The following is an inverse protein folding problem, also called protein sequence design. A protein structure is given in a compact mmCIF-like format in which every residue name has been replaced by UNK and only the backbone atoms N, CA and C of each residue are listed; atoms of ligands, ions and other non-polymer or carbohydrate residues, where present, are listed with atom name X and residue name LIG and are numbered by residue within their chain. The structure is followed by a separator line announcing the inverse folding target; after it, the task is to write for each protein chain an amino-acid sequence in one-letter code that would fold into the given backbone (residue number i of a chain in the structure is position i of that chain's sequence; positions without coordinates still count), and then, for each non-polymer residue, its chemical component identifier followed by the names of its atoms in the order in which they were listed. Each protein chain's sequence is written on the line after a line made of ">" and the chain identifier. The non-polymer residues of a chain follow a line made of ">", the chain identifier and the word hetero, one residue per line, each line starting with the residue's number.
data_IF_729848852597
#
_entry.id   IF_729848852597
#
_cell.length_a   1.000
_cell.length_b   1.000
_cell.length_c   1.000
_cell.angle_alpha   90.00
_cell.angle_beta   90.00
_cell.angle_gamma   90.00
#
_symmetry.space_group_name_H-M   'P 1'
#
loop_
_entity.id
_entity.type
_entity.pdbx_description
1 polymer ?
#
# COMPACT_ATOMS: atom_id res chain seq x y z
N UNK A 1 -33.39 -3.35 32.96
CA UNK A 1 -33.48 -3.18 31.50
C UNK A 1 -33.09 -4.16 30.73
N UNK A 2 -34.17 -4.87 29.75
CA UNK A 2 -33.49 -5.01 28.51
C UNK A 2 -32.55 -4.20 27.57
N UNK A 3 -31.83 -4.20 27.12
CA UNK A 3 -31.22 -3.69 25.94
C UNK A 3 -32.04 -3.93 24.52
N UNK A 4 -32.36 -2.69 24.35
CA UNK A 4 -32.85 -2.65 23.15
C UNK A 4 -32.32 -3.70 21.71
N UNK A 5 -32.98 -4.19 20.79
CA UNK A 5 -32.67 -4.92 19.32
C UNK A 5 -31.82 -3.43 18.58
N UNK A 6 -30.27 -3.76 18.63
CA UNK A 6 -29.82 -2.13 17.75
C UNK A 6 -30.26 -3.21 16.15
N UNK A 7 -30.86 -2.39 15.24
CA UNK A 7 -30.56 -2.69 13.84
C UNK A 7 -29.40 -2.15 13.69
N UNK A 8 -28.60 -2.81 12.54
CA UNK A 8 -27.34 -3.27 11.79
C UNK A 8 -27.68 -2.23 10.39
N UNK A 9 -27.48 -0.95 10.60
CA UNK A 9 -27.67 -0.08 9.19
C UNK A 9 -26.72 1.17 9.40
N UNK A 10 -26.56 1.71 8.12
CA UNK A 10 -25.35 3.02 8.86
C UNK A 10 -26.07 4.51 9.13
N UNK A 11 -25.37 4.95 10.01
CA UNK A 11 -25.46 6.21 10.98
C UNK A 11 -25.09 7.19 10.08
N UNK A 12 -26.93 8.09 9.91
CA UNK A 12 -26.67 8.84 9.23
C UNK A 12 -26.03 10.23 9.26
N UNK A 13 -26.23 10.04 10.91
CA UNK A 13 -25.31 11.68 11.48
C UNK A 13 -24.26 11.72 11.24
N UNK A 14 -23.00 12.03 10.96
CA UNK A 14 -21.72 11.78 10.17
C UNK A 14 -20.85 12.36 11.61
N UNK A 15 -21.18 13.07 12.57
CA UNK A 15 -20.78 13.44 13.97
C UNK A 15 -20.71 11.81 14.67
N UNK A 16 -21.95 11.59 14.90
CA UNK A 16 -22.47 10.54 15.56
C UNK A 16 -21.77 8.96 14.95
N UNK A 17 -21.92 8.97 13.56
CA UNK A 17 -20.78 7.99 12.91
C UNK A 17 -19.13 7.92 13.32
N UNK A 18 -18.59 9.47 13.50
CA UNK A 18 -17.12 8.97 13.95
C UNK A 18 -17.38 8.64 15.37
N UNK A 19 -17.72 9.52 16.52
CA UNK A 19 -18.29 8.80 17.70
C UNK A 19 -18.10 7.69 18.04
N UNK A 20 -18.92 6.52 17.15
CA UNK A 20 -19.41 5.46 17.16
C UNK A 20 -18.15 4.98 17.07
N UNK A 21 -17.74 5.36 15.68
CA UNK A 21 -16.38 4.53 14.91
C UNK A 21 -15.43 4.50 16.26
N UNK A 22 -15.20 5.38 16.58
CA UNK A 22 -13.93 5.59 17.68
C UNK A 22 -14.24 4.79 19.07
N UNK A 23 -15.47 4.91 19.30
CA UNK A 23 -15.72 3.67 20.71
C UNK A 23 -15.38 2.69 20.31
N UNK A 24 -16.49 2.02 18.93
CA UNK A 24 -16.20 0.31 18.75
C UNK A 24 -14.71 -0.14 18.64
N UNK A 25 -13.59 0.87 17.53
CA UNK A 25 -12.99 0.75 17.20
C UNK A 25 -11.83 0.23 18.47
N UNK A 26 -11.80 1.19 19.78
CA UNK A 26 -11.05 0.75 21.02
C UNK A 26 -11.81 -0.41 21.80
N UNK A 27 -13.12 -0.70 21.65
CA UNK A 27 -13.83 -1.64 22.20
C UNK A 27 -12.94 -3.17 21.21
N UNK A 28 -12.93 -3.47 20.05
CA UNK A 28 -12.10 -4.36 19.08
C UNK A 28 -10.79 -4.40 19.53
N UNK A 29 -9.87 -3.59 19.66
CA UNK A 29 -8.43 -3.42 20.03
C UNK A 29 -8.55 -3.82 21.24
N UNK A 30 -9.52 -3.48 22.47
CA UNK A 30 -9.06 -4.46 23.47
C UNK A 30 -9.53 -6.16 23.62
N UNK A 31 -10.87 -6.44 22.66
CA UNK A 31 -11.34 -7.55 22.80
C UNK A 31 -9.96 -8.35 21.93
N UNK A 32 -9.09 -7.81 20.80
CA UNK A 32 -7.51 -8.34 20.00
C UNK A 32 -6.33 -8.69 21.11
N UNK A 33 -6.24 -7.42 21.76
CA UNK A 33 -5.14 -7.39 23.25
C UNK A 33 -5.97 -8.84 24.11
N UNK A 34 -6.82 -9.07 24.39
CA UNK A 34 -8.09 -9.90 25.39
C UNK A 34 -7.24 -11.18 24.79
N UNK A 35 -7.82 -11.66 23.39
CA UNK A 35 -7.17 -12.50 23.10
C UNK A 35 -6.04 -13.36 22.58
N UNK A 36 -5.08 -12.01 22.42
CA UNK A 36 -3.42 -12.18 21.78
C UNK A 36 -3.34 -13.10 23.68
N UNK A 37 -3.58 -12.11 24.94
CA UNK A 37 -2.79 -12.77 26.10
C UNK A 37 -3.90 -13.96 26.80
N UNK A 38 -5.03 -14.23 26.35
CA UNK A 38 -5.66 -15.39 27.08
C UNK A 38 -5.60 -16.57 26.31
N UNK A 39 -5.50 -16.53 24.92
CA UNK A 39 -5.78 -17.17 24.22
C UNK A 39 -4.52 -18.00 23.42
N UNK A 40 -3.37 -17.03 23.39
CA UNK A 40 -1.86 -16.84 22.69
C UNK A 40 -2.48 -16.78 21.25
N UNK A 41 -2.86 -16.16 20.73
CA UNK A 41 -3.52 -16.06 19.37
C UNK A 41 -3.00 -14.57 18.85
N UNK A 42 -2.38 -14.95 17.72
CA UNK A 42 -1.76 -13.92 16.42
C UNK A 42 -3.01 -13.37 16.18
N UNK A 43 -3.24 -11.95 16.13
CA UNK A 43 -4.12 -10.81 16.24
C UNK A 43 -3.73 -9.93 14.80
N UNK A 44 -3.88 -9.69 14.06
CA UNK A 44 -4.02 -8.57 13.31
C UNK A 44 -4.95 -7.78 13.00
N UNK A 45 -5.23 -6.59 13.07
CA UNK A 45 -6.45 -5.47 12.76
C UNK A 45 -6.56 -3.99 11.89
N UNK A 46 -6.57 -4.73 10.69
CA UNK A 46 -6.07 -3.25 9.88
C UNK A 46 -8.09 -2.38 9.69
N UNK A 47 -7.66 -1.09 9.69
CA UNK A 47 -9.39 -0.39 9.75
C UNK A 47 -8.79 0.94 9.02
N UNK A 48 -9.88 1.32 7.91
CA UNK A 48 -9.53 2.74 7.34
C UNK A 48 -11.21 3.33 7.53
N UNK A 49 -10.70 4.86 7.99
CA UNK A 49 -11.97 5.04 8.57
C UNK A 49 -12.57 5.65 7.08
N UNK A 50 -13.81 6.44 7.51
CA UNK A 50 -14.37 7.11 6.38
C UNK A 50 -13.69 8.23 5.99
N UNK A 51 -12.70 8.36 6.73
CA UNK A 51 -12.04 9.89 6.47
C UNK A 51 -10.79 9.67 6.55
N UNK A 52 -10.19 8.17 5.52
CA UNK A 52 -9.05 7.08 4.87
C UNK A 52 -7.56 7.51 5.97
N UNK A 53 -8.24 7.86 7.27
CA UNK A 53 -7.21 7.02 8.59
C UNK A 53 -7.15 5.83 8.98
N UNK A 54 -5.80 5.41 8.13
CA UNK A 54 -5.68 3.80 9.12
C UNK A 54 -5.53 3.95 10.68
N UNK A 55 -6.04 2.80 10.85
CA UNK A 55 -5.60 2.40 12.35
C UNK A 55 -5.21 1.07 12.61
N UNK A 56 -4.27 0.68 12.52
CA UNK A 56 -3.92 -0.76 12.79
C UNK A 56 -3.66 -1.25 14.46
N UNK A 57 -3.61 -2.39 14.61
CA UNK A 57 -3.79 -3.59 15.82
C UNK A 57 -2.64 -4.73 15.41
N UNK A 58 -1.88 -4.96 15.95
CA UNK A 58 -0.98 -6.44 15.70
C UNK A 58 -0.73 -6.75 16.91
N UNK A 59 -1.00 -8.29 17.25
CA UNK A 59 -0.26 -9.04 18.31
C UNK A 59 1.07 -8.52 18.92
N UNK A 60 1.56 -8.22 20.27
CA UNK A 60 2.67 -7.86 19.97
C UNK A 60 4.06 -8.74 20.32
N UNK A 61 3.63 -10.17 20.08
CA UNK A 61 4.65 -11.54 19.77
C UNK A 61 5.22 -11.68 17.79
N UNK A 62 4.12 -10.63 17.03
CA UNK A 62 4.93 -10.96 16.01
C UNK A 62 4.94 -9.48 14.78
N UNK A 63 5.54 -9.27 14.01
CA UNK A 63 5.63 -8.12 12.98
C UNK A 63 4.61 -8.59 12.16
N UNK A 64 3.95 -6.99 11.16
CA UNK A 64 3.06 -7.32 10.29
C UNK A 64 3.42 -7.91 9.24
N UNK A 65 4.57 -8.06 9.11
CA UNK A 65 4.89 -9.04 7.70
C UNK A 65 4.81 -10.37 8.07
N UNK A 66 5.59 -11.24 9.19
CA UNK A 66 5.36 -12.55 9.87
C UNK A 66 3.98 -12.76 9.59
N UNK A 67 3.04 -11.84 10.19
CA UNK A 67 1.48 -12.09 10.30
C UNK A 67 0.70 -12.49 9.05
N UNK A 68 1.37 -11.55 7.96
CA UNK A 68 1.12 -11.69 6.67
C UNK A 68 1.33 -12.92 5.81
N UNK A 69 3.04 -13.42 5.91
CA UNK A 69 3.43 -14.48 5.67
C UNK A 69 2.68 -15.67 6.13
N UNK A 70 2.60 -15.53 7.47
CA UNK A 70 1.63 -17.08 7.91
C UNK A 70 0.42 -17.09 7.31
N UNK A 71 -0.37 -15.77 7.45
CA UNK A 71 -1.79 -15.79 6.73
C UNK A 71 -1.53 -16.73 5.18
N UNK A 72 -0.79 -16.00 4.59
CA UNK A 72 -0.60 -16.44 3.01
C UNK A 72 -0.26 -18.59 2.71
N UNK A 73 0.59 -18.71 3.95
CA UNK A 73 0.60 -20.11 4.12
C UNK A 73 -0.59 -20.76 4.43
N UNK A 74 -1.38 -20.60 5.35
CA UNK A 74 -2.40 -21.13 6.15
C UNK A 74 -3.64 -20.84 4.94
N UNK A 75 -3.51 -19.88 4.34
CA UNK A 75 -4.90 -19.58 3.60
C UNK A 75 -4.79 -20.43 1.72
N UNK A 76 -3.61 -20.14 1.78
CA UNK A 76 -2.84 -19.92 0.03
C UNK A 76 -3.24 -19.66 -1.20
N UNK A 77 -3.30 -18.01 -0.36
CA UNK A 77 -3.59 -16.80 -0.93
C UNK A 77 -2.44 -16.11 -0.99
N UNK A 78 -1.86 -15.64 -2.21
CA UNK A 78 -0.77 -14.72 -2.65
C UNK A 78 -1.02 -12.99 -2.29
N UNK A 79 -0.60 -12.84 -0.95
CA UNK A 79 -1.37 -11.29 -0.97
C UNK A 79 -0.37 -10.29 -1.88
N UNK A 80 0.86 -10.67 -2.35
CA UNK A 80 1.95 -10.01 -3.19
C UNK A 80 2.00 -10.46 -4.52
N UNK A 81 1.49 -11.13 -5.09
CA UNK A 81 1.56 -11.86 -6.27
C UNK A 81 0.89 -10.30 -7.24
N UNK A 82 0.30 -9.53 -7.37
CA UNK A 82 -0.31 -8.64 -8.25
C UNK A 82 0.18 -7.55 -7.83
N UNK A 83 1.10 -7.08 -6.89
CA UNK A 83 1.80 -6.02 -6.63
C UNK A 83 3.46 -6.46 -7.23
N UNK A 84 3.94 -7.84 -7.35
CA UNK A 84 5.09 -8.06 -7.84
C UNK A 84 4.85 -8.23 -9.70
N UNK A 85 3.84 -8.39 -10.19
CA UNK A 85 3.41 -8.66 -11.33
C UNK A 85 3.59 -7.23 -11.92
N UNK A 86 3.12 -6.10 -11.06
CA UNK A 86 3.15 -4.98 -11.75
C UNK A 86 4.58 -4.22 -11.71
N UNK A 87 5.54 -4.70 -10.74
CA UNK A 87 6.72 -4.11 -10.85
C UNK A 87 7.68 -4.77 -11.70
N UNK A 88 7.53 -6.37 -11.68
CA UNK A 88 8.39 -7.16 -12.72
C UNK A 88 7.76 -5.97 -14.40
N UNK A 89 6.65 -5.56 -14.54
CA UNK A 89 6.31 -5.43 -15.70
C UNK A 89 6.71 -3.52 -15.81
N UNK A 90 6.95 -2.65 -14.74
CA UNK A 90 7.78 -1.08 -14.61
C UNK A 90 9.13 -1.92 -14.92
N UNK A 91 9.81 -2.64 -14.15
CA UNK A 91 11.58 -2.70 -14.60
C UNK A 91 11.33 -3.38 -16.12
N UNK A 92 10.85 -4.09 -16.65
CA UNK A 92 10.88 -4.30 -17.97
C UNK A 92 10.34 -3.34 -18.92
N UNK A 93 9.42 -2.11 -18.73
CA UNK A 93 9.67 -1.10 -19.33
C UNK A 93 10.82 -0.57 -19.10
N UNK A 94 11.28 -0.05 -18.56
CA UNK A 94 12.34 1.17 -17.82
C UNK A 94 14.04 0.36 -18.13
N UNK A 95 13.69 -0.97 -18.41
CA UNK A 95 14.94 -1.59 -19.54
C UNK A 95 14.90 -1.58 -20.37
N UNK A 96 13.92 -1.51 -21.74
CA UNK A 96 13.33 -1.11 -22.84
C UNK A 96 13.90 0.70 -23.10
N UNK A 97 13.18 1.22 -22.08
CA UNK A 97 13.67 2.76 -22.60
C UNK A 97 14.78 2.90 -21.94
N UNK A 98 15.76 2.19 -21.27
CA UNK A 98 17.43 2.31 -20.97
C UNK A 98 17.88 1.91 -22.46
N UNK A 99 17.43 0.59 -23.09
CA UNK A 99 18.13 -0.04 -24.06
C UNK A 99 18.11 1.04 -25.18
N UNK A 100 16.33 2.01 -25.24
CA UNK A 100 16.41 3.27 -26.31
C UNK A 100 17.46 4.04 -26.39
N UNK A 101 17.15 4.74 -24.83
CA UNK A 101 18.21 5.86 -24.55
C UNK A 101 19.64 5.30 -24.97
N UNK A 102 20.49 4.26 -24.60
CA UNK A 102 21.63 3.37 -24.99
C UNK A 102 21.78 3.21 -26.75
N UNK A 103 20.89 3.13 -27.10
CA UNK A 103 20.74 2.63 -28.78
C UNK A 103 21.18 4.38 -29.28
N UNK A 104 19.81 5.42 -29.03
CA UNK A 104 20.36 6.60 -29.36
C UNK A 104 21.43 7.63 -29.24
N UNK A 105 21.68 7.29 -27.65
CA UNK A 105 23.51 7.87 -27.14
C UNK A 105 24.45 7.04 -28.83
N UNK A 106 24.39 6.01 -28.88
CA UNK A 106 25.22 5.06 -29.73
C UNK A 106 25.11 5.59 -31.35
N UNK A 107 24.03 5.54 -31.52
CA UNK A 107 23.45 6.33 -33.22
C UNK A 107 23.75 7.52 -33.22
N UNK A 108 23.40 8.64 -32.40
CA UNK A 108 23.75 9.88 -32.07
C UNK A 108 25.12 10.73 -32.04
N UNK A 109 26.03 9.62 -31.77
CA UNK A 109 27.74 10.10 -31.64
C UNK A 109 28.38 10.08 -33.08
N UNK A 110 27.76 8.89 -33.97
CA UNK A 110 28.13 8.54 -35.36
C UNK A 110 27.68 10.05 -36.21
N UNK A 111 26.66 10.87 -36.22
CA UNK A 111 26.34 11.83 -37.03
C UNK A 111 26.88 13.38 -36.41
N UNK A 112 27.53 13.14 -37.40
CA UNK A 112 28.44 14.82 -37.39
C UNK A 112 27.12 15.60 -38.15
N UNK A 113 26.60 16.30 -37.52
CA UNK A 113 25.92 17.34 -37.83
C UNK A 113 24.25 17.75 -37.69
N UNK A 114 23.85 17.25 -36.34
CA UNK A 114 22.64 17.84 -35.59
C UNK A 114 23.15 17.96 -34.31
N UNK A 115 22.91 19.07 -34.17
CA UNK A 115 22.83 20.10 -33.24
C UNK A 115 21.58 19.57 -32.33
N UNK A 116 21.63 18.39 -31.79
CA UNK A 116 20.58 18.24 -30.44
C UNK A 116 20.81 19.03 -29.24
N UNK A 117 20.11 20.25 -28.86
CA UNK A 117 20.34 20.86 -27.36
C UNK A 117 20.52 20.42 -26.68
N UNK A 118 21.60 20.03 -25.67
CA UNK A 118 21.51 19.87 -24.76
C UNK A 118 20.57 19.87 -23.70
N UNK A 119 19.42 20.91 -23.94
CA UNK A 119 18.62 21.69 -23.15
C UNK A 119 17.19 20.72 -23.11
N UNK A 120 17.07 19.97 -24.06
CA UNK A 120 16.08 18.77 -24.44
C UNK A 120 16.35 17.24 -23.76
N UNK A 121 17.97 16.96 -23.22
CA UNK A 121 17.82 15.70 -22.46
C UNK A 121 17.73 16.13 -21.14
N UNK A 122 17.99 17.51 -20.34
CA UNK A 122 17.82 17.95 -19.62
C UNK A 122 16.52 18.05 -19.37
N UNK A 123 15.02 18.42 -19.80
CA UNK A 123 13.86 18.44 -19.39
C UNK A 123 13.88 17.42 -18.97
N UNK A 124 13.63 15.93 -20.04
CA UNK A 124 13.17 14.52 -20.09
C UNK A 124 13.93 14.22 -19.35
N UNK A 125 14.68 14.56 -18.57
CA UNK A 125 15.82 13.81 -17.36
C UNK A 125 15.39 14.42 -15.70
N UNK A 126 14.37 15.77 -15.73
CA UNK A 126 13.86 15.97 -14.85
C UNK A 126 12.35 15.79 -14.77
N UNK A 127 11.79 15.40 -15.70
CA UNK A 127 10.14 15.00 -15.69
C UNK A 127 10.37 13.23 -15.51
N UNK A 128 11.46 12.75 -16.15
CA UNK A 128 11.37 11.48 -14.68
C UNK A 128 11.89 11.33 -14.16
N UNK A 129 12.70 12.54 -13.29
CA UNK A 129 13.45 12.34 -11.55
C UNK A 129 11.94 12.76 -11.02
N UNK A 130 11.05 13.86 -11.64
CA UNK A 130 9.89 13.87 -10.59
C UNK A 130 8.47 13.46 -10.51
N UNK A 131 8.80 11.91 -11.10
CA UNK A 131 7.67 10.90 -11.35
C UNK A 131 8.33 9.69 -10.17
N UNK A 132 9.06 9.83 -9.42
CA UNK A 132 10.22 8.60 -8.57
C UNK A 132 10.34 9.52 -7.28
N UNK A 133 9.29 10.72 -7.03
CA UNK A 133 9.35 11.49 -5.75
C UNK A 133 7.92 11.17 -5.12
N UNK A 134 6.86 10.43 -5.73
CA UNK A 134 5.75 10.47 -5.51
C UNK A 134 5.20 8.71 -4.93
#
# INVERSE_FOLDING_TARGET
>A
MARGKIQIKKIENSTNRQVTYSKRRNGLFKKASELTVLCDAKVSIIMVSCTDKLHEYISPSITQKQFFDQYQKASGIDLWNSHYEKMQEELRQLKDVNKKLRTHIRFGVNDEGSNVPLFSLNKHCQELYGKVQM
#
